data_IF_829118086953
#
_entry.id   IF_829118086953
#
_cell.length_a   1.000
_cell.length_b   1.000
_cell.length_c   1.000
_cell.angle_alpha   90.00
_cell.angle_beta   90.00
_cell.angle_gamma   90.00
#
_symmetry.space_group_name_H-M   'P 1'
#
loop_
_entity.id
_entity.type
_entity.pdbx_description
1 polymer ?
#
# COMPACT_ATOMS: atom_id res chain seq x y z
N UNK A 1 -13.45 -12.11 -11.78
CA UNK A 1 -14.69 -11.09 -11.62
C UNK A 1 -14.64 -10.22 -12.58
N UNK A 2 -16.00 -9.38 -13.53
CA UNK A 2 -16.05 -8.87 -14.21
C UNK A 2 -16.98 -7.88 -13.85
N UNK A 3 -16.13 -6.71 -14.64
CA UNK A 3 -16.97 -5.08 -14.86
C UNK A 3 -17.66 -4.74 -15.97
N UNK A 4 -18.66 -4.01 -15.77
CA UNK A 4 -18.77 -3.39 -17.08
C UNK A 4 -18.45 -1.83 -17.11
N UNK A 5 -17.87 -1.52 -17.66
CA UNK A 5 -17.00 -0.23 -18.27
C UNK A 5 -18.18 0.83 -18.39
N UNK A 6 -18.56 1.67 -17.77
CA UNK A 6 -19.30 2.90 -18.19
C UNK A 6 -18.77 3.20 -19.26
N UNK A 7 -19.43 3.83 -20.12
CA UNK A 7 -19.63 5.25 -21.60
C UNK A 7 -18.99 5.92 -21.19
N UNK A 8 -18.57 6.67 -20.07
CA UNK A 8 -18.14 7.89 -19.46
C UNK A 8 -16.29 7.48 -19.47
N UNK A 9 -16.04 5.90 -19.44
CA UNK A 9 -14.16 5.69 -19.47
C UNK A 9 -13.67 6.01 -20.66
N UNK A 10 -12.41 5.87 -20.68
CA UNK A 10 -11.67 6.12 -21.70
C UNK A 10 -12.12 5.01 -22.70
N UNK A 11 -11.60 5.27 -23.85
CA UNK A 11 -12.30 4.63 -25.22
C UNK A 11 -11.21 3.92 -25.98
N UNK A 12 -9.89 4.59 -25.65
CA UNK A 12 -8.52 3.67 -26.48
C UNK A 12 -7.92 4.26 -25.32
N UNK A 13 -6.50 3.28 -26.00
CA UNK A 13 -5.13 2.65 -25.15
C UNK A 13 -4.54 3.99 -24.60
N UNK A 14 -4.10 5.16 -25.59
CA UNK A 14 -3.80 6.09 -25.23
C UNK A 14 -4.70 7.09 -23.84
N UNK A 15 -5.75 7.10 -23.98
CA UNK A 15 -7.09 7.73 -22.88
C UNK A 15 -6.59 6.73 -21.64
N UNK A 16 -6.54 4.95 -21.69
CA UNK A 16 -6.03 4.77 -20.51
C UNK A 16 -4.66 4.76 -19.87
N UNK A 17 -3.52 5.17 -20.73
CA UNK A 17 -2.73 5.61 -20.49
C UNK A 17 -2.20 6.42 -19.69
N UNK A 18 -2.59 7.43 -19.88
CA UNK A 18 -2.76 8.64 -19.62
C UNK A 18 -3.41 8.65 -18.45
N UNK A 19 -4.58 7.88 -18.06
CA UNK A 19 -5.44 8.24 -16.88
C UNK A 19 -4.29 7.16 -15.64
N UNK A 20 -4.04 5.96 -16.41
CA UNK A 20 -3.15 5.00 -15.35
C UNK A 20 -2.16 6.09 -14.81
N UNK A 21 -1.15 6.70 -15.71
CA UNK A 21 0.09 7.28 -15.39
C UNK A 21 -0.17 8.78 -14.26
N UNK A 22 -1.46 8.98 -13.75
CA UNK A 22 -1.90 9.79 -13.07
C UNK A 22 -2.23 9.51 -11.62
N UNK A 23 -1.74 8.29 -11.64
CA UNK A 23 -1.61 7.02 -10.26
C UNK A 23 -0.69 5.99 -10.41
N UNK A 24 0.66 6.29 -11.01
CA UNK A 24 1.92 5.47 -10.65
C UNK A 24 2.29 4.93 -9.60
N UNK A 25 2.52 4.21 -9.34
CA UNK A 25 2.55 2.52 -7.47
C UNK A 25 4.35 3.56 -7.60
N UNK A 26 4.14 3.58 -6.35
CA UNK A 26 5.52 4.23 -5.45
C UNK A 26 5.91 3.31 -4.53
N UNK A 27 6.55 2.37 -4.13
CA UNK A 27 7.18 2.02 -2.92
C UNK A 27 6.36 2.58 -1.76
N UNK A 28 6.11 1.88 -0.69
CA UNK A 28 5.94 2.48 0.89
C UNK A 28 6.76 3.34 1.00
N UNK A 29 6.60 4.40 1.72
CA UNK A 29 7.88 5.29 2.29
C UNK A 29 7.67 4.76 3.90
N UNK A 30 9.05 5.21 4.55
CA UNK A 30 9.14 4.34 6.03
C UNK A 30 8.16 4.86 6.82
N UNK A 31 7.19 5.41 6.37
CA UNK A 31 6.21 5.56 7.51
C UNK A 31 4.29 5.00 6.53
N UNK A 32 4.88 4.79 5.47
CA UNK A 32 3.66 4.37 4.81
C UNK A 32 3.58 2.97 5.35
N UNK A 33 2.21 2.44 5.62
CA UNK A 33 1.81 1.28 5.76
C UNK A 33 1.57 0.50 4.62
N UNK A 34 0.67 1.31 3.03
CA UNK A 34 -0.12 1.08 2.23
C UNK A 34 0.53 1.73 1.23
N UNK A 35 1.16 1.59 -0.01
CA UNK A 35 1.24 2.38 -1.39
C UNK A 35 0.49 1.22 -2.17
N UNK A 36 -0.27 1.81 -3.49
CA UNK A 36 -1.05 1.16 -4.48
C UNK A 36 -0.92 2.25 -5.57
N UNK A 37 -0.90 1.87 -6.66
CA UNK A 37 -0.60 2.38 -8.05
C UNK A 37 -0.50 1.42 -9.23
N UNK A 38 -0.39 1.79 -10.40
CA UNK A 38 -0.11 1.28 -11.76
C UNK A 38 0.94 0.85 -12.13
N UNK A 39 1.97 -0.20 -12.34
CA UNK A 39 3.22 -0.66 -13.19
C UNK A 39 2.69 -1.31 -14.09
N UNK A 40 4.25 -1.13 -15.10
CA UNK A 40 3.94 -1.35 -16.30
C UNK A 40 4.02 -3.28 -16.81
N UNK A 41 2.87 -3.96 -17.09
CA UNK A 41 2.26 -5.20 -17.35
C UNK A 41 3.56 -5.90 -17.61
N UNK A 42 4.61 -5.41 -18.43
CA UNK A 42 5.57 -6.61 -18.48
C UNK A 42 7.17 -6.24 -17.93
N UNK A 43 6.57 -5.68 -16.72
CA UNK A 43 7.72 -5.59 -15.77
C UNK A 43 8.71 -4.89 -16.09
N UNK A 44 8.85 -3.45 -17.34
CA UNK A 44 9.80 -2.77 -17.62
C UNK A 44 9.60 -2.23 -17.28
N UNK A 45 10.79 -1.08 -16.58
CA UNK A 45 11.12 0.39 -15.82
C UNK A 45 10.67 1.24 -16.76
N UNK A 46 9.55 2.50 -16.58
CA UNK A 46 9.06 3.13 -17.38
C UNK A 46 8.53 2.80 -18.62
N UNK A 47 7.98 1.71 -18.53
CA UNK A 47 7.46 0.98 -19.48
C UNK A 47 6.32 1.52 -20.19
N UNK A 48 5.39 1.01 -20.76
CA UNK A 48 3.91 1.42 -21.15
C UNK A 48 2.69 0.78 -19.69
N UNK A 49 1.90 1.81 -19.26
CA UNK A 49 1.18 0.94 -18.39
C UNK A 49 -0.17 -0.17 -18.95
N UNK A 50 -0.58 0.80 -19.96
CA UNK A 50 -1.11 -0.34 -20.75
C UNK A 50 -0.77 -0.89 -22.25
N UNK A 51 -0.89 -2.27 -22.47
CA UNK A 51 -0.69 -3.05 -23.14
C UNK A 51 -1.56 -3.77 -24.46
N UNK A 52 -1.74 -3.56 -25.51
CA UNK A 52 -3.23 -3.95 -25.91
C UNK A 52 -2.13 -5.60 -26.60
N UNK A 53 -3.28 -6.31 -26.11
CA UNK A 53 -2.87 -7.99 -27.23
C UNK A 53 -4.14 -8.37 -27.52
N UNK A 54 -4.44 -8.80 -28.32
CA UNK A 54 -5.36 -9.49 -29.68
C UNK A 54 -6.66 -8.84 -29.60
N UNK A 55 -6.64 -6.75 -29.17
CA UNK A 55 -7.72 -6.43 -29.14
C UNK A 55 -7.85 -5.99 -28.04
N UNK A 56 -7.31 -6.86 -26.74
CA UNK A 56 -8.04 -6.46 -25.25
C UNK A 56 -6.66 -5.65 -25.00
N UNK A 57 -6.68 -4.84 -23.77
CA UNK A 57 -5.96 -4.16 -22.83
C UNK A 57 -5.53 -4.67 -21.66
N UNK A 58 -4.44 -4.51 -21.36
CA UNK A 58 -3.77 -5.51 -19.87
C UNK A 58 -3.18 -4.08 -19.54
N UNK A 59 -3.54 -4.26 -18.07
CA UNK A 59 -2.79 -3.40 -17.38
C UNK A 59 -2.40 -4.01 -15.86
N UNK A 60 -1.64 -3.68 -15.09
CA UNK A 60 -1.28 -4.52 -13.78
C UNK A 60 -1.36 -3.31 -12.63
N UNK A 61 -1.89 -3.68 -11.89
CA UNK A 61 -2.09 -2.84 -10.08
C UNK A 61 -1.27 -3.71 -9.05
N UNK A 62 -0.12 -2.85 -8.97
CA UNK A 62 0.21 -2.89 -7.58
C UNK A 62 0.21 -2.18 -5.98
N UNK A 63 0.08 -3.27 -5.55
CA UNK A 63 -0.18 -3.38 -4.13
C UNK A 63 0.73 -4.00 -3.32
N UNK A 64 1.75 -2.97 -1.94
CA UNK A 64 2.73 -3.01 -1.47
C UNK A 64 2.06 -2.58 0.04
N UNK A 65 2.29 -3.71 1.23
CA UNK A 65 1.98 -3.37 2.45
C UNK A 65 2.85 -3.84 3.05
N UNK A 66 3.36 -2.95 4.63
CA UNK A 66 3.98 -2.84 5.60
C UNK A 66 3.55 -3.88 6.58
N UNK A 67 3.55 -4.59 7.17
CA UNK A 67 2.62 -5.49 8.80
C UNK A 67 3.94 -5.54 9.72
N UNK A 68 3.83 -4.71 11.02
CA UNK A 68 4.54 -4.90 11.92
C UNK A 68 3.86 -5.90 12.78
N UNK A 69 4.58 -6.93 13.24
CA UNK A 69 3.99 -8.18 13.99
C UNK A 69 3.25 -7.31 15.41
N UNK A 70 2.11 -8.41 15.91
CA UNK A 70 1.43 -7.57 16.70
C UNK A 70 2.53 -7.97 18.26
N UNK A 71 3.31 -9.15 17.88
CA UNK A 71 4.01 -9.06 19.24
C UNK A 71 5.08 -8.18 19.49
N UNK A 72 5.68 -7.53 18.40
CA UNK A 72 6.67 -6.56 18.15
C UNK A 72 6.28 -5.31 19.04
N UNK A 73 5.23 -5.01 18.71
CA UNK A 73 4.72 -3.63 18.58
C UNK A 73 4.25 -4.49 20.31
N UNK A 74 3.61 -5.10 20.81
CA UNK A 74 3.39 -5.16 22.40
C UNK A 74 4.64 -4.99 23.19
N UNK A 75 5.90 -5.76 22.41
CA UNK A 75 7.01 -5.44 23.32
C UNK A 75 7.58 -4.40 23.36
N UNK A 76 7.52 -3.47 22.12
CA UNK A 76 7.96 -2.45 22.47
C UNK A 76 7.28 -1.42 23.38
N UNK A 77 5.39 -1.28 23.30
CA UNK A 77 4.99 -0.93 24.08
C UNK A 77 5.23 -0.56 25.54
N UNK A 78 5.30 -2.51 26.26
CA UNK A 78 5.63 -2.75 27.14
C UNK A 78 6.49 -1.83 27.76
N UNK A 79 7.40 -2.03 27.34
CA UNK A 79 9.25 -1.33 27.41
C UNK A 79 8.55 0.38 28.08
N UNK A 80 8.10 0.85 27.11
CA UNK A 80 7.86 2.33 27.40
C UNK A 80 7.10 2.32 28.57
N UNK A 81 5.78 1.38 29.15
CA UNK A 81 5.14 1.73 29.80
C UNK A 81 5.89 1.31 31.39
N UNK A 82 6.49 0.08 31.54
CA UNK A 82 7.80 0.00 32.34
C UNK A 82 8.37 1.12 33.15
N UNK A 83 8.90 2.47 31.61
CA UNK A 83 10.12 3.27 31.60
C UNK A 83 8.92 4.54 32.82
N UNK A 84 7.68 4.72 31.89
CA UNK A 84 6.79 5.47 32.47
C UNK A 84 6.57 5.13 33.78
N UNK A 85 6.01 3.85 34.45
CA UNK A 85 5.82 3.70 35.82
C UNK A 85 7.14 3.60 36.71
N UNK A 86 8.70 3.19 36.13
CA UNK A 86 9.73 3.94 36.87
C UNK A 86 9.71 5.43 36.98
N UNK A 87 9.82 6.26 36.14
CA UNK A 87 9.48 7.77 36.64
C UNK A 87 8.57 8.33 36.72
N UNK A 88 7.47 7.82 36.61
CA UNK A 88 6.42 8.76 37.31
C UNK A 88 5.95 7.80 38.28
N UNK A 89 5.92 6.49 38.57
CA UNK A 89 5.67 5.74 39.02
C UNK A 89 4.01 5.60 39.65
N UNK A 90 3.34 6.07 38.53
CA UNK A 90 1.96 5.42 38.09
C UNK A 90 2.15 4.59 36.75
N UNK A 91 0.84 4.13 36.28
CA UNK A 91 0.37 3.53 34.88
C UNK A 91 -0.51 4.13 34.26
N UNK A 92 -0.03 4.02 32.58
CA UNK A 92 -0.67 4.58 31.93
C UNK A 92 -2.45 4.44 31.75
N UNK A 93 -2.89 5.56 31.66
CA UNK A 93 -4.62 4.84 30.96
C UNK A 93 -4.77 4.27 29.96
N UNK A 94 -6.19 4.33 29.62
CA UNK A 94 -6.04 3.47 28.44
C UNK A 94 -6.41 4.17 27.34
N UNK A 95 -6.29 5.40 27.04
CA UNK A 95 -6.12 6.52 26.18
C UNK A 95 -4.55 6.70 25.75
N UNK A 96 -3.91 6.89 27.57
CA UNK A 96 -2.45 6.65 26.87
C UNK A 96 -1.90 5.35 26.22
N UNK A 97 -2.39 4.23 26.85
CA UNK A 97 -1.57 3.48 26.17
C UNK A 97 -2.29 2.88 25.24
N UNK A 98 -3.47 3.46 24.21
CA UNK A 98 -3.72 3.48 23.25
C UNK A 98 -2.46 4.45 22.16
N UNK A 99 -2.32 5.44 22.59
CA UNK A 99 -1.25 6.48 21.89
C UNK A 99 -0.15 6.02 21.74
N UNK A 100 0.33 4.60 22.86
CA UNK A 100 2.28 3.98 23.27
C UNK A 100 2.16 3.42 22.10
N UNK A 101 0.89 2.35 21.24
CA UNK A 101 0.84 1.37 21.09
C UNK A 101 0.71 1.88 19.46
N UNK A 102 0.03 2.93 19.08
CA UNK A 102 0.36 3.89 17.84
C UNK A 102 1.29 4.38 17.82
N UNK A 103 2.37 4.73 18.55
CA UNK A 103 3.21 5.44 18.25
C UNK A 103 4.81 4.52 18.41
N UNK A 104 4.36 2.99 18.95
CA UNK A 104 4.99 1.62 18.58
C UNK A 104 5.03 1.04 17.28
N UNK A 105 4.06 1.69 16.55
CA UNK A 105 3.92 0.88 15.48
C UNK A 105 4.18 1.65 14.43
N UNK A 106 4.32 2.95 14.64
CA UNK A 106 5.46 4.01 13.52
C UNK A 106 6.08 3.67 13.73
N UNK A 107 7.41 3.41 15.09
CA UNK A 107 8.21 3.60 15.11
C UNK A 107 8.49 2.30 14.30
N UNK A 108 8.03 1.55 14.33
CA UNK A 108 8.69 0.02 14.13
C UNK A 108 8.77 0.13 11.91
N UNK A 109 7.55 1.03 12.11
CA UNK A 109 7.41 0.84 10.53
C UNK A 109 8.45 0.63 9.18
N UNK A 110 9.28 1.48 9.62
CA UNK A 110 10.68 1.33 8.79
C UNK A 110 11.08 0.11 8.37
N UNK A 111 11.81 -0.46 9.46
CA UNK A 111 12.02 -1.80 9.99
C UNK A 111 11.30 -3.09 9.24
N UNK A 112 9.53 -2.47 8.99
CA UNK A 112 8.97 -3.70 8.68
C UNK A 112 9.20 -4.00 7.10
N UNK A 113 9.57 -5.29 6.84
CA UNK A 113 9.72 -6.01 5.27
C UNK A 113 8.51 -5.27 4.42
N UNK A 114 7.92 -5.03 3.50
CA UNK A 114 6.84 -4.96 2.29
C UNK A 114 6.85 -6.12 1.84
N UNK A 115 5.71 -6.03 1.36
CA UNK A 115 5.00 -7.66 0.85
C UNK A 115 4.14 -7.01 -0.40
N UNK A 116 4.75 -7.12 -1.45
CA UNK A 116 4.56 -6.60 -2.81
C UNK A 116 3.23 -7.65 -3.82
N UNK A 117 1.92 -7.10 -4.02
CA UNK A 117 1.03 -8.36 -4.94
C UNK A 117 1.05 -7.56 -6.23
N UNK A 118 0.76 -8.04 -7.12
CA UNK A 118 -0.05 -7.18 -8.03
C UNK A 118 -0.98 -8.55 -8.58
N UNK A 119 -1.78 -7.44 -9.40
CA UNK A 119 -3.06 -7.78 -10.00
C UNK A 119 -3.22 -7.75 -11.51
N UNK A 120 -3.30 -8.41 -12.10
CA UNK A 120 -3.67 -8.32 -13.64
C UNK A 120 -4.97 -7.65 -13.95
N UNK A 121 -5.34 -6.77 -14.91
CA UNK A 121 -6.58 -6.31 -15.37
C UNK A 121 -6.35 -6.25 -16.42
N UNK A 122 -7.67 -7.07 -17.23
CA UNK A 122 -8.17 -6.88 -18.22
C UNK A 122 -9.16 -6.30 -19.05
N UNK A 123 -9.18 -5.60 -20.40
CA UNK A 123 -10.11 -4.71 -20.01
C UNK A 123 -10.56 -4.88 -21.98
N UNK A 124 -12.08 -5.21 -21.87
CA UNK A 124 -12.16 -5.59 -22.93
C UNK A 124 -13.28 -4.34 -23.69
N UNK A 125 -12.34 -3.83 -24.85
CA UNK A 125 -13.13 -2.57 -25.19
C UNK A 125 -13.79 -3.40 -26.29
N UNK A 126 -15.52 -2.96 -26.18
CA UNK A 126 -16.45 -3.58 -27.19
C UNK A 126 -17.49 -2.09 -27.77
#
# INVERSE_FOLDING_TARGET
>A
MLYRVSPEWPTSAAQWEEALASEPFVECSATQQKSTGWVPPRGQEHGALVETVDGQWIARFAIETKAVPADAVRARTQKVVEEIEKTTGRKPGKKELRDLKDDALIALLPQAFPRRSQVTVWIEPT
#
